data_IF_446808554593
#
_entry.id   IF_446808554593
#
_cell.length_a   1.000
_cell.length_b   1.000
_cell.length_c   1.000
_cell.angle_alpha   90.00
_cell.angle_beta   90.00
_cell.angle_gamma   90.00
#
_symmetry.space_group_name_H-M   'P 1'
#
loop_
_entity.id
_entity.type
_entity.pdbx_description
1 polymer ?
#
# COMPACT_ATOMS: atom_id res chain seq x y z
N UNK A 1 -18.84 5.08 -5.31
CA UNK A 1 -19.10 4.28 -3.69
C UNK A 1 -18.43 6.07 -2.76
N UNK A 2 -19.43 6.45 -2.05
CA UNK A 2 -19.38 8.47 -1.93
C UNK A 2 -17.85 8.21 -0.72
N UNK A 3 -17.19 8.89 -0.95
CA UNK A 3 -16.28 9.10 -0.01
C UNK A 3 -15.97 8.85 1.47
N UNK A 4 -17.07 9.56 1.86
CA UNK A 4 -17.41 9.71 3.25
C UNK A 4 -17.82 7.82 4.13
N UNK A 5 -17.77 7.05 3.14
CA UNK A 5 -17.74 5.32 3.53
C UNK A 5 -16.43 4.86 3.42
N UNK A 6 -16.06 5.46 2.57
CA UNK A 6 -13.77 5.15 2.21
C UNK A 6 -13.51 5.56 3.41
N UNK A 7 -13.54 6.30 3.86
CA UNK A 7 -13.18 7.17 4.99
C UNK A 7 -13.98 6.31 6.70
N UNK A 8 -14.85 5.72 6.50
CA UNK A 8 -15.75 4.63 7.45
C UNK A 8 -14.97 3.42 7.30
N UNK A 9 -14.99 3.10 6.35
CA UNK A 9 -13.95 1.66 6.17
C UNK A 9 -12.63 1.92 6.22
N UNK A 10 -12.27 2.78 6.19
CA UNK A 10 -10.76 2.94 6.86
C UNK A 10 -10.57 2.94 8.37
N UNK A 11 -11.38 3.93 9.03
CA UNK A 11 -11.21 4.01 9.97
C UNK A 11 -11.86 2.67 10.79
N UNK A 12 -12.51 2.02 10.57
CA UNK A 12 -13.36 1.25 10.87
C UNK A 12 -12.30 -0.42 11.22
N UNK A 13 -11.48 -0.56 9.85
CA UNK A 13 -10.42 -1.25 9.81
C UNK A 13 -9.27 -1.25 10.29
N UNK A 14 -8.93 0.41 10.67
CA UNK A 14 -8.10 0.47 11.52
C UNK A 14 -8.10 0.35 13.11
N UNK A 15 -9.58 0.55 13.84
CA UNK A 15 -9.96 0.58 14.73
C UNK A 15 -9.73 -1.38 15.18
N UNK A 16 -10.57 -2.09 14.29
CA UNK A 16 -10.20 -3.29 14.43
C UNK A 16 -8.93 -4.29 14.64
N UNK A 17 -7.92 -3.60 13.58
CA UNK A 17 -6.58 -4.51 13.63
C UNK A 17 -5.92 -3.29 14.94
N UNK A 18 -6.10 -2.25 15.74
CA UNK A 18 -5.87 -1.90 16.80
C UNK A 18 -5.99 -2.64 18.13
N UNK A 19 -7.54 -3.17 17.76
CA UNK A 19 -8.14 -4.56 18.57
C UNK A 19 -7.31 -5.70 18.60
N UNK A 20 -6.97 -5.77 17.47
CA UNK A 20 -6.61 -7.14 17.57
C UNK A 20 -5.00 -7.41 17.91
N UNK A 21 -4.57 -6.37 17.54
CA UNK A 21 -3.57 -5.94 18.33
C UNK A 21 -2.66 -5.86 19.62
N UNK A 22 -3.84 -5.65 20.56
CA UNK A 22 -4.16 -5.81 21.83
C UNK A 22 -4.22 -7.12 22.08
N UNK A 23 -4.94 -7.90 21.74
CA UNK A 23 -4.95 -9.61 21.91
C UNK A 23 -4.02 -10.10 21.35
N UNK A 24 -3.04 -9.95 20.47
CA UNK A 24 -1.78 -10.31 20.57
C UNK A 24 -0.33 -10.55 21.42
N UNK A 25 0.49 -11.86 21.55
CA UNK A 25 1.31 -11.68 22.53
C UNK A 25 2.41 -10.67 22.23
N UNK A 26 3.18 -10.01 23.02
CA UNK A 26 4.01 -9.59 23.04
C UNK A 26 5.31 -9.47 22.19
N UNK A 27 5.53 -10.92 21.85
CA UNK A 27 6.49 -10.74 20.89
C UNK A 27 6.17 -11.08 18.88
N UNK A 28 5.00 -11.04 18.66
CA UNK A 28 3.89 -10.54 17.57
C UNK A 28 3.36 -9.31 17.45
N UNK A 29 3.04 -8.92 18.67
CA UNK A 29 2.93 -7.02 18.56
C UNK A 29 3.61 -6.16 18.77
N UNK A 30 5.37 -5.90 18.51
CA UNK A 30 6.75 -5.90 18.10
C UNK A 30 6.77 -6.12 16.73
N UNK A 31 6.25 -7.36 16.11
CA UNK A 31 6.83 -6.64 14.53
C UNK A 31 5.70 -6.53 14.02
N UNK A 32 4.46 -6.74 14.20
CA UNK A 32 3.13 -6.04 13.62
C UNK A 32 2.98 -4.13 13.56
N UNK A 33 3.67 -4.09 11.77
CA UNK A 33 2.96 -2.79 11.96
C UNK A 33 1.78 -2.33 11.48
N UNK A 34 0.96 -1.77 11.94
CA UNK A 34 -0.65 -1.01 11.51
C UNK A 34 -0.76 -0.37 10.08
N UNK A 35 0.38 -0.02 9.88
CA UNK A 35 0.16 1.10 8.40
C UNK A 35 0.80 -0.11 7.20
N UNK A 36 1.53 -0.84 7.32
CA UNK A 36 1.81 -2.50 6.16
C UNK A 36 0.47 -2.84 5.86
N UNK A 37 -0.98 -2.96 6.77
CA UNK A 37 -1.78 -3.89 6.94
C UNK A 37 -2.88 -3.07 6.48
N UNK A 38 -2.48 -1.52 6.36
CA UNK A 38 -3.24 -0.84 6.08
C UNK A 38 -3.73 -0.49 4.39
N UNK A 39 -2.36 -1.04 4.07
CA UNK A 39 -2.52 -1.11 2.31
C UNK A 39 -3.40 -1.48 1.65
N UNK A 40 -3.93 -3.09 2.37
CA UNK A 40 -4.97 -3.70 1.91
C UNK A 40 -6.35 -3.18 1.42
N UNK A 41 -6.96 -2.00 2.45
CA UNK A 41 -8.11 -1.59 2.73
C UNK A 41 -8.09 -0.19 1.73
N UNK A 42 -7.01 0.64 1.85
CA UNK A 42 -6.39 1.70 0.75
C UNK A 42 -6.78 1.28 -0.90
N UNK A 43 -5.77 -0.21 -1.42
CA UNK A 43 -5.75 -0.70 -2.77
C UNK A 43 -7.48 -0.85 -3.21
N UNK A 44 -7.98 -1.15 -1.78
CA UNK A 44 -9.74 -1.24 -2.30
C UNK A 44 -10.45 0.22 -2.49
N UNK A 45 -10.31 1.04 -1.56
CA UNK A 45 -10.54 2.80 -1.88
C UNK A 45 -10.26 2.77 -3.31
N UNK A 46 -8.68 3.04 -3.71
CA UNK A 46 -8.47 3.34 -4.95
C UNK A 46 -9.10 2.53 -6.28
N UNK A 47 -9.30 0.92 -5.89
CA UNK A 47 -10.16 0.41 -6.69
C UNK A 47 -11.41 0.98 -6.77
N UNK A 48 -12.06 0.89 -5.95
CA UNK A 48 -13.60 2.05 -6.12
C UNK A 48 -13.87 3.12 -6.26
N UNK A 49 -12.94 4.01 -5.76
CA UNK A 49 -12.57 4.97 -6.55
C UNK A 49 -12.53 4.81 -7.84
N UNK A 50 -11.55 4.89 -8.67
CA UNK A 50 -10.85 4.59 -10.07
C UNK A 50 -12.10 4.06 -10.48
N UNK A 51 -12.68 2.87 -10.04
CA UNK A 51 -13.86 2.62 -11.05
C UNK A 51 -15.14 3.26 -10.91
N UNK A 52 -15.39 4.59 -10.16
CA UNK A 52 -16.36 5.42 -9.95
C UNK A 52 -16.37 6.81 -10.69
N UNK A 53 -14.86 6.94 -10.75
CA UNK A 53 -14.84 8.24 -11.57
C UNK A 53 -14.07 8.43 -12.88
N UNK A 54 -13.23 7.71 -12.59
CA UNK A 54 -12.64 6.76 -14.25
C UNK A 54 -13.00 5.87 -15.12
N UNK A 55 -14.14 5.52 -15.01
CA UNK A 55 -14.57 4.39 -15.54
C UNK A 55 -13.46 3.20 -15.81
N UNK A 56 -12.42 3.20 -15.44
CA UNK A 56 -11.35 2.44 -15.42
C UNK A 56 -10.64 1.83 -14.47
N UNK A 57 -10.18 0.46 -13.88
CA UNK A 57 -9.63 0.34 -12.72
C UNK A 57 -8.39 0.76 -13.25
N UNK A 58 -7.92 1.73 -12.08
CA UNK A 58 -5.76 1.80 -12.18
C UNK A 58 -5.12 0.83 -11.26
N UNK A 59 -5.78 0.03 -10.32
CA UNK A 59 -5.30 -1.20 -10.18
C UNK A 59 -3.58 -2.07 -11.68
N UNK A 60 -4.70 -2.35 -12.74
CA UNK A 60 -3.28 -2.75 -13.52
C UNK A 60 -2.47 -2.30 -13.75
N UNK A 61 -2.64 -0.09 -14.02
CA UNK A 61 -1.85 0.47 -13.98
C UNK A 61 -0.99 0.61 -13.14
N UNK A 62 -1.12 0.46 -12.10
CA UNK A 62 -0.47 0.51 -10.59
C UNK A 62 0.37 -0.63 -10.42
N UNK A 63 -0.02 -2.15 -10.88
CA UNK A 63 0.60 -3.51 -10.75
C UNK A 63 1.61 -2.89 -11.77
N UNK A 64 1.42 -2.43 -12.85
CA UNK A 64 2.52 -2.46 -14.10
C UNK A 64 3.57 -1.36 -13.26
N UNK A 65 3.74 -0.15 -13.13
CA UNK A 65 4.41 0.86 -12.41
C UNK A 65 5.42 -0.12 -11.73
N UNK A 66 4.33 -0.77 -10.36
CA UNK A 66 5.29 -1.65 -9.28
C UNK A 66 6.20 -2.47 -9.67
N UNK A 67 6.11 -2.82 -11.13
CA UNK A 67 6.68 -4.05 -11.60
C UNK A 67 7.89 -3.35 -12.39
N UNK A 68 7.56 -2.10 -12.93
CA UNK A 68 8.90 -1.37 -13.48
C UNK A 68 10.01 -0.95 -12.42
N UNK A 69 9.19 -0.47 -10.97
CA UNK A 69 10.13 0.47 -10.07
C UNK A 69 10.65 -0.99 -9.64
N UNK A 70 10.40 -2.18 -9.52
CA UNK A 70 10.83 -3.37 -8.89
C UNK A 70 12.31 -3.59 -10.16
N UNK A 71 12.07 -3.76 -11.41
CA UNK A 71 13.25 -3.79 -12.67
C UNK A 71 14.00 -2.69 -12.16
N UNK A 72 13.96 -1.69 -12.14
CA UNK A 72 14.32 -0.48 -12.46
C UNK A 72 15.33 -0.36 -10.65
N UNK A 73 14.60 -0.59 -9.45
CA UNK A 73 15.25 -0.61 -8.75
C UNK A 73 16.43 -2.15 -8.37
N UNK A 74 16.19 -3.29 -9.40
CA UNK A 74 16.91 -4.59 -9.61
C UNK A 74 18.45 -3.57 -10.06
N UNK A 75 18.04 -2.78 -10.95
CA UNK A 75 19.62 -2.77 -12.09
C UNK A 75 20.39 -1.90 -10.70
N UNK A 76 19.46 -0.63 -10.32
CA UNK A 76 20.28 0.26 -9.56
C UNK A 76 21.11 -0.33 -8.54
N UNK A 77 20.27 -1.25 -7.92
CA UNK A 77 21.11 -2.07 -6.66
C UNK A 77 22.23 -2.64 -7.35
N UNK A 78 21.76 -3.77 -8.63
CA UNK A 78 23.19 -4.28 -9.11
C UNK A 78 24.28 -3.73 -9.70
N UNK A 79 24.12 -2.00 -9.77
CA UNK A 79 25.39 -1.71 -10.29
C UNK A 79 26.04 -0.51 -9.19
N UNK A 80 25.29 -0.29 -7.81
CA UNK A 80 25.87 0.05 -6.79
C UNK A 80 26.72 -1.06 -6.27
N UNK A 81 26.02 -1.47 -5.76
CA UNK A 81 26.25 -2.81 -4.69
C UNK A 81 26.53 -3.80 -5.25
N UNK A 82 26.94 -4.50 -6.74
CA UNK A 82 27.30 -5.44 -7.29
C UNK A 82 27.09 -6.84 -7.04
N UNK A 83 26.25 -6.94 -5.85
CA UNK A 83 25.24 -8.35 -5.05
C UNK A 83 23.67 -7.91 -4.93
N UNK A 84 23.09 -8.41 -5.07
CA UNK A 84 21.44 -8.47 -4.71
C UNK A 84 21.57 -8.85 -3.19
N UNK A 85 20.58 -8.34 -2.40
CA UNK A 85 20.95 -8.73 -1.15
C UNK A 85 19.31 -9.04 -1.12
N UNK A 86 18.50 -10.43 -1.55
CA UNK A 86 17.19 -10.63 -1.43
C UNK A 86 16.59 -9.67 -0.32
N UNK A 87 16.75 -10.13 1.03
CA UNK A 87 16.19 -9.50 2.11
C UNK A 87 16.33 -8.03 2.58
N UNK A 88 16.86 -7.30 1.82
CA UNK A 88 16.67 -5.89 1.87
C UNK A 88 16.28 -5.71 0.74
N UNK A 89 16.55 -5.56 -0.80
CA UNK A 89 16.02 -5.52 -1.57
C UNK A 89 14.11 -5.51 -1.18
N UNK A 90 13.99 -7.08 -0.94
CA UNK A 90 11.83 -6.62 -0.81
C UNK A 90 11.72 -5.88 0.46
N UNK A 91 12.23 -5.28 1.57
CA UNK A 91 11.87 -4.63 2.17
C UNK A 91 12.06 -3.08 1.80
N UNK A 92 13.02 -2.65 1.04
CA UNK A 92 12.93 -1.45 0.71
C UNK A 92 11.94 -1.68 -0.53
N UNK A 93 12.09 -2.53 -1.63
CA UNK A 93 10.43 -2.49 -2.41
C UNK A 93 9.62 -2.53 -2.01
N UNK A 94 9.05 -2.87 -0.87
CA UNK A 94 7.76 -2.98 -0.46
C UNK A 94 7.27 -1.61 0.20
N UNK A 95 8.02 -1.22 0.80
CA UNK A 95 8.06 0.11 1.45
C UNK A 95 8.12 1.10 0.81
N UNK A 96 8.67 0.81 -0.85
CA UNK A 96 8.17 2.25 -2.15
C UNK A 96 7.11 1.32 -2.30
N UNK A 97 6.79 0.37 -2.95
CA UNK A 97 5.16 0.19 -2.88
C UNK A 97 4.22 0.77 -2.21
N UNK A 98 4.44 0.29 -1.01
CA UNK A 98 3.33 1.04 0.29
C UNK A 98 3.08 2.84 0.20
N UNK A 99 4.66 3.19 -0.18
CA UNK A 99 4.42 4.90 -0.25
C UNK A 99 3.80 5.02 -1.50
N UNK A 100 4.05 4.43 -3.05
CA UNK A 100 3.31 4.63 -4.30
C UNK A 100 2.02 4.90 -3.86
N UNK A 101 1.75 3.66 -3.44
CA UNK A 101 -0.05 3.39 -2.90
C UNK A 101 -0.73 4.31 -2.38
N UNK A 102 0.27 4.85 -1.01
CA UNK A 102 -0.50 6.14 -0.15
C UNK A 102 -0.32 7.18 -1.16
N UNK A 103 0.59 7.38 -1.85
CA UNK A 103 0.64 9.05 -2.52
C UNK A 103 -0.24 8.83 -3.60
N UNK A 104 -0.45 8.05 -4.38
CA UNK A 104 -1.43 7.76 -5.27
C UNK A 104 -3.15 7.68 -4.68
N UNK A 105 -3.56 7.36 -3.73
CA UNK A 105 -4.54 7.36 -2.81
C UNK A 105 -5.17 9.05 -2.85
N UNK A 106 -3.98 9.74 -2.11
CA UNK A 106 -4.13 10.90 -1.42
C UNK A 106 -4.74 11.69 -2.58
N UNK A 107 -4.78 12.03 -3.78
CA UNK A 107 -5.43 13.00 -4.93
C UNK A 107 -6.62 12.22 -5.35
N UNK A 108 -6.13 11.01 -5.43
CA UNK A 108 -7.35 10.23 -5.89
C UNK A 108 -8.70 10.20 -5.04
N UNK A 109 -8.27 10.42 -3.88
CA UNK A 109 -9.23 10.88 -2.62
C UNK A 109 -9.85 12.05 -3.12
N UNK A 110 -8.95 12.80 -2.73
CA UNK A 110 -9.36 14.98 -3.12
C UNK A 110 -10.36 15.00 -4.38
N UNK A 111 -10.17 14.27 -5.18
CA UNK A 111 -10.66 14.19 -6.68
C UNK A 111 -12.58 13.63 -6.40
N UNK A 112 -12.29 12.69 -5.00
CA UNK A 112 -13.68 11.93 -5.23
C UNK A 112 -14.74 12.63 -4.25
N UNK A 113 -14.26 14.19 -3.74
CA UNK A 113 -14.64 14.86 -2.75
C UNK A 113 -15.60 15.49 -3.27
#
# INVERSE_FOLDING_TARGET
MSWYYQVLLILGVFLFLMVLKKFMPIRIRRKFRISELMVIPVLYCIFMTSLTQLELSVIPFLFFGLGLLGIMMTLVYAYIEGEIIYRTFFRAYFHFCELVIYVLFIPLFIFSI
#
